data_IF_060347943146
#
_entry.id   IF_060347943146
#
_cell.length_a   1.000
_cell.length_b   1.000
_cell.length_c   1.000
_cell.angle_alpha   90.00
_cell.angle_beta   90.00
_cell.angle_gamma   90.00
#
_symmetry.space_group_name_H-M   'P 1'
#
loop_
_entity.id
_entity.type
_entity.pdbx_description
1 polymer ?
#
# COMPACT_ATOMS: atom_id res chain seq x y z
N UNK A 1 9.96 3.61 13.01
CA UNK A 1 10.04 2.44 11.96
C UNK A 1 9.79 1.18 12.49
N UNK A 2 9.67 0.69 13.66
CA UNK A 2 9.68 -0.81 13.56
C UNK A 2 8.35 -1.10 14.50
N UNK A 3 7.83 0.03 15.25
CA UNK A 3 6.19 0.23 15.43
C UNK A 3 5.39 0.04 14.15
N UNK A 4 5.75 0.60 12.95
CA UNK A 4 5.06 0.73 11.99
C UNK A 4 5.22 -0.53 11.54
N UNK A 5 6.65 -1.22 11.27
CA UNK A 5 6.20 -2.60 10.59
C UNK A 5 6.00 -4.08 11.60
N UNK A 6 5.87 -3.82 12.47
CA UNK A 6 4.95 -4.50 13.24
C UNK A 6 3.39 -4.64 13.53
N UNK A 7 3.07 -2.88 13.29
CA UNK A 7 1.58 -3.12 13.30
C UNK A 7 0.80 -3.29 11.42
N UNK A 8 1.85 -2.89 10.57
CA UNK A 8 1.80 -3.73 9.07
C UNK A 8 1.86 -5.16 9.29
N UNK A 9 2.47 -5.68 10.03
CA UNK A 9 2.68 -7.50 10.14
C UNK A 9 1.00 -7.75 10.54
N UNK A 10 0.65 -6.79 11.55
CA UNK A 10 -0.69 -7.73 12.46
C UNK A 10 -1.90 -7.17 11.20
N UNK A 11 -1.65 -5.48 10.92
CA UNK A 11 -2.99 -5.36 9.85
C UNK A 11 -3.10 -6.15 8.60
N UNK A 12 -2.10 -6.74 7.96
CA UNK A 12 -1.74 -7.65 6.58
C UNK A 12 -2.67 -9.33 7.42
N UNK A 13 -2.37 -9.63 8.55
CA UNK A 13 -2.67 -10.96 9.57
C UNK A 13 -3.94 -10.79 9.34
N UNK A 14 -5.00 -9.67 10.02
CA UNK A 14 -5.96 -9.42 10.11
C UNK A 14 -6.85 -9.50 9.23
N UNK A 15 -6.57 -8.54 7.89
CA UNK A 15 -7.35 -9.39 6.34
C UNK A 15 -7.09 -10.51 5.93
N UNK A 16 -6.00 -11.02 5.71
CA UNK A 16 -5.47 -12.55 5.36
C UNK A 16 -5.96 -13.41 5.83
N UNK A 17 -5.67 -13.40 7.30
CA UNK A 17 -6.37 -14.41 8.47
C UNK A 17 -8.28 -14.34 8.02
N UNK A 18 -8.31 -12.88 8.38
CA UNK A 18 -9.82 -12.74 8.59
C UNK A 18 -10.34 -12.73 10.46
N UNK A 19 -9.31 -12.57 11.06
CA UNK A 19 -9.06 -12.23 12.37
C UNK A 19 -9.51 -11.06 13.07
N UNK A 20 -10.73 -10.93 13.54
CA UNK A 20 -11.27 -10.35 14.50
C UNK A 20 -10.52 -9.42 15.83
N UNK A 21 -9.64 -10.36 16.10
CA UNK A 21 -8.61 -10.06 17.26
C UNK A 21 -7.53 -8.75 16.55
N UNK A 22 -7.20 -9.58 15.57
CA UNK A 22 -6.23 -8.32 15.02
C UNK A 22 -6.42 -7.54 14.39
N UNK A 23 -7.40 -7.71 13.93
CA UNK A 23 -8.43 -6.52 13.19
C UNK A 23 -8.81 -5.77 14.14
N UNK A 24 -9.25 -5.27 15.54
CA UNK A 24 -9.25 -4.75 16.62
C UNK A 24 -8.32 -3.79 17.25
N UNK A 25 -7.84 -5.04 17.41
CA UNK A 25 -5.79 -4.18 17.71
C UNK A 25 -5.70 -3.20 16.76
N UNK A 26 -5.33 -3.59 15.06
CA UNK A 26 -5.33 -2.87 13.98
C UNK A 26 -5.83 -1.25 14.47
N UNK A 27 -7.34 -1.43 14.20
CA UNK A 27 -7.97 -0.19 13.93
C UNK A 27 -7.83 0.50 15.41
N UNK A 28 -7.39 0.39 16.53
CA UNK A 28 -7.32 1.12 17.94
C UNK A 28 -5.65 1.70 17.46
N UNK A 29 -4.90 0.80 16.60
CA UNK A 29 -3.58 1.40 17.03
C UNK A 29 -3.46 2.50 15.39
N UNK A 30 -3.98 2.05 14.76
CA UNK A 30 -4.50 3.67 13.35
C UNK A 30 -4.99 4.71 13.95
N UNK A 31 -6.00 4.56 14.63
CA UNK A 31 -7.24 5.53 15.74
C UNK A 31 -5.61 6.45 16.80
N UNK A 32 -5.11 5.73 17.42
CA UNK A 32 -3.82 6.39 18.30
C UNK A 32 -3.14 6.71 17.25
N UNK A 33 -2.49 6.60 16.50
CA UNK A 33 -1.02 6.93 15.72
C UNK A 33 -1.44 7.49 14.18
N UNK A 34 -2.17 7.16 13.42
CA UNK A 34 -2.78 7.64 12.44
C UNK A 34 -3.72 8.12 12.16
N UNK A 35 -4.60 9.11 13.24
CA UNK A 35 -5.95 9.77 13.07
C UNK A 35 -6.03 10.72 11.95
N UNK A 36 -5.01 11.32 11.74
CA UNK A 36 -4.45 12.41 10.26
C UNK A 36 -4.43 11.72 9.47
N UNK A 37 -3.80 10.51 8.99
CA UNK A 37 -3.70 10.69 8.02
C UNK A 37 -3.88 10.74 6.71
N UNK A 38 -5.16 10.38 6.60
CA UNK A 38 -6.07 11.02 5.16
C UNK A 38 -6.43 12.40 5.03
N UNK A 39 -6.53 13.19 6.13
CA UNK A 39 -6.56 14.08 6.41
C UNK A 39 -5.39 15.40 6.21
N UNK A 40 -4.37 14.61 6.46
CA UNK A 40 -3.22 15.55 6.47
C UNK A 40 -1.63 14.56 5.85
N UNK A 41 -1.82 14.35 4.83
CA UNK A 41 -0.85 13.46 4.13
C UNK A 41 0.62 14.47 4.39
N UNK A 42 1.21 14.50 4.89
CA UNK A 42 2.52 14.70 5.32
C UNK A 42 3.43 14.25 4.35
N UNK A 43 3.12 14.77 2.36
CA UNK A 43 4.13 14.34 1.41
C UNK A 43 5.59 14.29 1.53
N UNK A 44 5.95 15.58 2.24
CA UNK A 44 7.61 15.95 2.86
C UNK A 44 7.97 14.98 3.44
N UNK A 45 7.58 14.64 4.37
CA UNK A 45 7.71 13.52 5.31
C UNK A 45 8.00 11.83 4.63
N UNK A 46 7.02 11.84 3.56
CA UNK A 46 6.72 10.48 3.30
C UNK A 46 7.74 10.30 1.57
N UNK A 47 8.37 11.29 1.26
CA UNK A 47 8.73 11.57 0.46
C UNK A 47 10.55 10.82 0.61
N UNK A 48 10.77 10.96 1.45
CA UNK A 48 12.56 10.56 2.00
C UNK A 48 12.23 8.65 2.39
N UNK A 49 10.82 8.59 2.40
CA UNK A 49 11.03 7.33 3.58
C UNK A 49 10.62 6.24 2.13
N UNK A 50 11.50 5.78 1.51
CA UNK A 50 12.14 4.65 1.55
C UNK A 50 10.37 3.38 1.29
N UNK A 51 9.90 3.94 -0.47
CA UNK A 51 8.51 3.13 -1.08
C UNK A 51 7.80 2.07 -0.20
N UNK A 52 8.33 1.18 0.45
CA UNK A 52 7.78 0.59 1.69
C UNK A 52 6.61 1.55 2.46
N UNK A 53 7.66 2.45 3.06
CA UNK A 53 6.48 3.33 3.66
C UNK A 53 5.53 3.69 2.56
N UNK A 54 5.42 4.12 1.66
CA UNK A 54 4.21 3.96 0.42
C UNK A 54 3.53 2.95 0.59
N UNK A 55 3.77 2.04 0.72
CA UNK A 55 3.10 0.92 0.28
C UNK A 55 1.88 0.09 1.86
N UNK A 56 2.89 0.35 2.85
CA UNK A 56 2.44 0.76 4.22
C UNK A 56 0.97 1.35 4.38
N UNK A 57 1.48 2.88 4.04
CA UNK A 57 0.19 3.90 3.88
C UNK A 57 -0.64 3.27 2.89
N UNK A 58 -0.46 2.93 1.72
CA UNK A 58 -1.46 2.17 1.11
C UNK A 58 -2.51 1.03 1.37
N UNK A 59 -1.67 0.29 1.90
CA UNK A 59 -2.69 -0.99 3.01
C UNK A 59 -3.51 -0.44 4.02
N UNK A 60 -2.80 0.77 4.55
CA UNK A 60 -3.62 1.43 5.88
C UNK A 60 -4.39 2.13 4.92
N UNK A 61 -4.89 3.12 3.76
CA UNK A 61 -6.15 2.97 3.16
C UNK A 61 -6.70 2.83 2.96
N UNK A 62 -5.96 1.33 2.50
CA UNK A 62 -7.46 0.52 2.18
C UNK A 62 -8.10 -0.30 2.77
N UNK A 63 -7.50 -0.34 4.49
CA UNK A 63 -7.91 -1.20 5.55
C UNK A 63 -9.02 -0.48 5.57
N UNK A 64 -8.99 1.03 6.39
CA UNK A 64 -9.84 2.04 6.54
C UNK A 64 -11.04 2.06 5.74
N UNK A 65 -10.92 1.72 4.27
CA UNK A 65 -11.78 1.88 3.65
C UNK A 65 -12.85 0.37 3.29
N UNK A 66 -12.48 -0.69 3.94
CA UNK A 66 -13.30 -2.27 4.06
C UNK A 66 -13.86 -1.35 5.42
N UNK A 67 -13.21 -1.13 6.24
CA UNK A 67 -14.04 -0.55 7.81
C UNK A 67 -14.76 0.19 7.50
N UNK A 68 -14.64 0.78 6.51
CA UNK A 68 -16.25 1.99 6.24
C UNK A 68 -17.16 1.50 5.64
N UNK A 69 -16.60 0.29 4.57
CA UNK A 69 -17.79 -0.35 3.66
C UNK A 69 -18.73 -1.37 4.73
N UNK A 70 -17.84 -1.79 5.58
CA UNK A 70 -18.58 -2.74 6.78
C UNK A 70 -19.81 -2.01 8.01
N UNK A 71 -19.24 -0.33 7.74
CA UNK A 71 -19.87 0.56 8.55
C UNK A 71 -21.48 0.76 7.64
N UNK A 72 -20.98 0.67 6.24
CA UNK A 72 -22.04 1.56 5.52
C UNK A 72 -23.49 -0.20 5.69
N UNK A 73 -22.41 -0.65 5.37
CA UNK A 73 -23.31 -2.17 5.65
C UNK A 73 -24.01 -2.52 6.41
N UNK A 74 -23.86 -2.34 7.81
CA UNK A 74 -24.20 -2.71 9.14
C UNK A 74 -25.63 -2.18 9.27
N UNK A 75 -26.66 -2.78 9.91
CA UNK A 75 -27.92 -2.68 10.15
C UNK A 75 -28.18 -1.47 11.18
N UNK A 76 -27.53 -1.29 12.17
CA UNK A 76 -27.47 -0.64 13.48
C UNK A 76 -25.70 -0.14 13.37
N UNK A 77 -26.25 1.71 13.17
CA UNK A 77 -25.69 2.56 14.43
C UNK A 77 -27.04 3.81 14.95
N UNK A 78 -26.88 4.10 16.09
CA UNK A 78 -28.09 5.06 16.13
C UNK A 78 -27.39 6.67 15.92
N UNK A 79 -26.39 6.77 14.90
CA UNK A 79 -25.88 7.61 13.83
C UNK A 79 -25.89 7.95 12.70
N UNK A 80 -26.54 6.18 12.21
CA UNK A 80 -26.51 6.05 10.49
C UNK A 80 -27.66 6.97 10.19
N UNK A 81 -28.75 7.65 10.82
CA UNK A 81 -30.22 7.54 9.77
C UNK A 81 -30.50 9.25 9.35
N UNK A 82 -29.06 9.93 8.89
CA UNK A 82 -28.96 10.71 8.49
C UNK A 82 -28.08 10.74 6.87
N UNK A 83 -28.73 10.40 5.68
CA UNK A 83 -28.04 10.25 4.33
C UNK A 83 -26.49 10.37 4.31
N UNK A 84 -26.23 11.90 4.70
CA UNK A 84 -25.06 12.67 4.82
C UNK A 84 -23.95 11.95 5.01
N UNK A 85 -24.12 11.28 6.20
CA UNK A 85 -23.44 10.21 6.95
C UNK A 85 -22.98 9.15 5.95
N UNK A 86 -23.56 8.49 5.65
CA UNK A 86 -23.41 7.37 4.76
C UNK A 86 -22.54 7.95 3.18
N UNK A 87 -23.00 9.37 2.63
CA UNK A 87 -22.64 10.02 1.65
C UNK A 87 -21.19 10.00 2.07
N UNK A 88 -20.62 10.37 3.33
CA UNK A 88 -19.18 11.22 3.64
C UNK A 88 -18.28 9.84 3.84
N UNK A 89 -18.75 8.66 4.45
CA UNK A 89 -18.66 7.60 4.95
C UNK A 89 -17.64 6.63 2.91
N UNK A 90 -18.70 7.01 2.19
CA UNK A 90 -18.15 6.52 0.98
C UNK A 90 -16.84 7.63 -0.16
N UNK A 91 -17.10 8.82 -0.06
CA UNK A 91 -16.19 10.02 0.39
C UNK A 91 -14.73 9.44 0.27
N UNK A 92 -15.18 9.05 1.94
CA UNK A 92 -13.97 8.54 2.03
C UNK A 92 -12.87 7.33 1.35
N UNK A 93 -13.92 6.38 1.24
CA UNK A 93 -13.37 5.18 0.48
C UNK A 93 -13.00 5.63 -0.94
N UNK A 94 -13.60 6.64 -1.88
CA UNK A 94 -13.09 6.95 -3.10
C UNK A 94 -11.81 7.56 -2.88
N UNK A 95 -11.56 8.47 -1.76
CA UNK A 95 -10.26 9.51 -1.56
C UNK A 95 -9.17 8.35 -1.42
N UNK A 96 -9.30 7.05 -0.86
CA UNK A 96 -8.54 6.78 -0.71
C UNK A 96 -8.20 5.72 -1.63
N UNK A 97 -9.32 5.14 -2.58
CA UNK A 97 -8.88 4.85 -3.64
C UNK A 97 -8.56 5.51 -4.81
N UNK A 98 -8.29 6.82 -4.87
CA UNK A 98 -8.01 7.41 -5.94
C UNK A 98 -6.64 7.91 -5.51
N UNK A 99 -6.13 8.09 -3.95
CA UNK A 99 -4.67 8.25 -3.42
C UNK A 99 -4.01 6.91 -3.43
N UNK A 100 -4.20 5.43 -3.51
CA UNK A 100 -3.60 4.56 -3.98
C UNK A 100 -3.30 4.03 -5.31
N UNK A 101 -4.16 4.51 -5.66
CA UNK A 101 -4.22 4.34 -7.55
C UNK A 101 -3.05 5.23 -7.90
N UNK A 102 -2.60 6.30 -7.14
CA UNK A 102 -2.04 7.85 -7.69
C UNK A 102 -0.61 7.47 -7.11
N UNK A 103 -0.60 5.95 -6.35
CA UNK A 103 0.68 5.54 -5.66
C UNK A 103 1.47 4.59 -6.28
N UNK A 104 0.26 3.69 -6.51
CA UNK A 104 0.68 2.25 -7.00
C UNK A 104 1.01 2.50 -9.01
N UNK A 105 0.41 3.50 -9.52
CA UNK A 105 0.76 3.81 -10.98
C UNK A 105 1.70 4.46 -10.99
N UNK A 106 2.93 4.80 -10.30
CA UNK A 106 4.69 5.54 -10.36
C UNK A 106 5.45 4.24 -9.78
N UNK A 107 4.58 2.92 -9.51
CA UNK A 107 5.55 1.45 -9.21
C UNK A 107 5.42 0.73 -10.20
N UNK A 108 6.18 0.75 -10.90
CA UNK A 108 6.33 -0.07 -11.92
C UNK A 108 5.93 -1.73 -11.85
N UNK A 109 6.06 -2.26 -10.81
CA UNK A 109 5.78 -3.61 -10.39
C UNK A 109 3.85 -3.54 -9.87
N UNK A 110 3.48 -2.36 -9.97
CA UNK A 110 1.96 -2.38 -9.30
C UNK A 110 1.37 -1.44 -9.99
N UNK A 111 1.74 -1.06 -11.06
CA UNK A 111 0.74 -0.28 -12.14
C UNK A 111 -0.51 -1.62 -12.92
N UNK A 112 -0.10 -2.85 -13.25
CA UNK A 112 -0.57 -3.77 -13.13
C UNK A 112 -2.63 -3.66 -12.32
N UNK A 113 -2.26 -2.95 -11.44
CA UNK A 113 -3.49 -3.01 -10.04
C UNK A 113 -4.57 -1.14 -10.63
N UNK A 114 -3.74 -0.79 -11.40
CA UNK A 114 -4.60 0.10 -11.97
C UNK A 114 -6.17 -0.22 -12.30
N UNK A 115 -6.61 -1.20 -13.38
CA UNK A 115 -7.10 -1.52 -13.66
C UNK A 115 -8.32 -2.13 -12.66
N UNK A 116 -7.92 -2.56 -11.82
CA UNK A 116 -9.03 -2.91 -10.78
C UNK A 116 -9.07 -2.04 -9.67
N UNK A 117 -8.40 -0.72 -9.73
CA UNK A 117 -8.89 0.40 -8.69
C UNK A 117 -9.31 0.83 -9.61
N UNK A 118 -9.66 1.16 -11.24
CA UNK A 118 -10.93 2.26 -11.55
C UNK A 118 -12.37 1.05 -11.55
N UNK A 119 -12.12 -0.33 -11.47
CA UNK A 119 -13.03 -1.07 -11.31
C UNK A 119 -14.04 -0.95 -9.83
N UNK A 120 -13.18 -0.79 -8.88
CA UNK A 120 -13.49 -0.24 -7.44
C UNK A 120 -14.02 0.77 -7.79
N UNK A 121 -13.21 2.26 -8.30
CA UNK A 121 -14.15 3.91 -8.26
C UNK A 121 -15.60 4.00 -9.21
N UNK A 122 -15.49 2.46 -10.34
CA UNK A 122 -17.02 2.73 -10.67
C UNK A 122 -17.90 2.00 -10.21
N UNK A 123 -17.37 1.25 -9.27
CA UNK A 123 -18.13 0.13 -8.09
C UNK A 123 -18.88 1.26 -6.56
N UNK A 124 -18.19 2.17 -6.39
CA UNK A 124 -18.31 3.19 -5.55
C UNK A 124 -19.07 4.43 -6.32
N UNK A 125 -18.93 4.76 -7.97
CA UNK A 125 -19.61 5.51 -8.03
C UNK A 125 -20.98 4.96 -8.32
N UNK A 126 -21.22 3.88 -8.71
CA UNK A 126 -22.93 3.29 -8.78
C UNK A 126 -23.01 3.05 -7.40
N UNK A 127 -22.38 2.76 -6.52
CA UNK A 127 -23.10 3.31 -4.62
C UNK A 127 -23.60 4.64 -4.20
N UNK A 128 -23.28 5.89 -4.99
CA UNK A 128 -24.00 6.80 -4.57
C UNK A 128 -25.15 6.45 -4.92
N UNK A 129 -25.87 5.97 -6.30
CA UNK A 129 -27.19 6.10 -6.51
C UNK A 129 -28.17 5.27 -5.97
N UNK A 130 -27.32 4.38 -4.85
CA UNK A 130 -28.14 3.30 -4.15
C UNK A 130 -28.15 3.27 -2.81
N UNK A 131 -27.54 3.90 -2.36
CA UNK A 131 -27.12 4.08 -0.91
C UNK A 131 -28.33 3.87 0.07
N UNK A 132 -29.51 4.31 -0.44
CA UNK A 132 -30.54 4.19 0.40
C UNK A 132 -31.73 2.71 -0.37
N UNK A 133 -31.45 2.12 -1.29
CA UNK A 133 -31.92 1.33 -1.52
C UNK A 133 -31.13 -0.52 -1.15
N UNK A 134 -32.19 -1.63 -0.66
CA UNK A 134 -31.03 -2.74 -0.43
C UNK A 134 -30.24 -3.40 -1.45
N UNK A 135 -30.75 -2.68 -2.99
CA UNK A 135 -29.55 -3.22 -3.86
C UNK A 135 -28.45 -2.37 -3.42
N UNK A 136 -28.14 -2.05 -2.54
CA UNK A 136 -26.62 -1.29 -2.41
C UNK A 136 -25.33 -2.28 -1.67
N UNK A 137 -25.89 -3.18 -0.92
CA UNK A 137 -25.31 -4.13 -0.40
C UNK A 137 -24.35 -5.24 -1.26
N UNK A 138 -25.53 -5.48 -2.54
CA UNK A 138 -24.47 -6.19 -3.58
C UNK A 138 -23.40 -5.33 -4.20
N UNK A 139 -23.77 -4.13 -4.52
CA UNK A 139 -22.72 -3.24 -4.76
C UNK A 139 -21.21 -3.19 -3.74
N UNK A 140 -21.89 -3.00 -2.72
CA UNK A 140 -20.29 -2.81 -1.31
C UNK A 140 -20.12 -4.08 -1.67
N UNK A 141 -20.52 -5.16 -1.90
CA UNK A 141 -19.39 -6.53 -1.71
C UNK A 141 -18.62 -6.58 -2.66
N UNK A 142 -19.38 -6.11 -4.17
CA UNK A 142 -18.00 -6.36 -4.98
C UNK A 142 -17.15 -4.99 -4.89
N UNK A 143 -17.32 -4.15 -4.71
CA UNK A 143 -16.37 -3.09 -4.20
C UNK A 143 -15.34 -3.59 -3.06
N UNK A 144 -15.92 -4.20 -2.24
CA UNK A 144 -15.21 -5.27 -1.22
C UNK A 144 -14.46 -6.08 -1.65
N UNK A 145 -14.63 -6.79 -2.82
CA UNK A 145 -14.03 -7.57 -3.35
C UNK A 145 -12.76 -6.90 -3.89
N UNK A 146 -13.06 -5.66 -4.64
CA UNK A 146 -11.99 -5.39 -5.47
C UNK A 146 -11.00 -4.44 -4.73
N UNK A 147 -11.26 -3.94 -3.49
CA UNK A 147 -10.06 -3.15 -2.77
C UNK A 147 -9.65 -4.88 -2.17
N UNK A 148 -10.04 -5.44 -1.55
CA UNK A 148 -9.22 -6.85 -0.73
C UNK A 148 -8.81 -7.22 -1.74
N UNK A 149 -8.73 -7.21 -3.35
CA UNK A 149 -7.81 -7.91 -4.34
C UNK A 149 -6.50 -7.27 -4.24
N UNK A 150 -7.03 -5.70 -4.54
CA UNK A 150 -5.70 -4.83 -4.40
C UNK A 150 -4.72 -4.87 -2.71
N UNK A 151 -5.51 -4.85 -1.56
CA UNK A 151 -4.70 -5.44 -0.27
C UNK A 151 -3.97 -6.31 -0.39
N UNK A 152 -4.54 -7.66 -1.19
CA UNK A 152 -3.60 -8.16 -0.83
C UNK A 152 -2.52 -8.73 -1.66
N UNK A 153 -2.34 -8.24 -3.18
CA UNK A 153 -1.63 -8.15 -3.94
C UNK A 153 -0.52 -7.15 -3.42
N UNK A 154 -0.78 -5.88 -2.44
CA UNK A 154 -0.07 -5.22 -1.60
C UNK A 154 0.45 -5.89 -0.55
N UNK A 155 0.29 -6.33 0.04
CA UNK A 155 0.37 -7.34 0.82
C UNK A 155 1.40 -8.85 0.28
N UNK A 156 1.27 -8.86 -0.39
CA UNK A 156 2.62 -9.76 -1.09
C UNK A 156 4.13 -9.95 -0.63
N UNK A 157 4.58 -10.93 0.08
CA UNK A 157 6.11 -11.14 0.51
C UNK A 157 7.17 -9.94 -0.05
N UNK A 158 6.66 -9.74 -1.35
CA UNK A 158 7.80 -8.96 -2.17
C UNK A 158 7.38 -7.84 -2.04
N UNK A 159 6.28 -7.26 -0.74
CA UNK A 159 6.23 -5.75 -1.06
C UNK A 159 6.55 -5.56 0.01
N UNK A 160 6.23 -6.66 1.18
CA UNK A 160 6.15 -6.50 2.97
C UNK A 160 7.36 -5.61 3.33
N UNK A 161 7.35 -4.43 4.22
CA UNK A 161 8.22 -3.86 4.39
C UNK A 161 9.10 -4.42 5.91
N UNK A 162 8.60 -5.50 6.05
CA UNK A 162 9.17 -6.56 7.20
C UNK A 162 10.35 -7.45 6.54
N UNK A 163 9.84 -7.96 5.42
CA UNK A 163 11.11 -8.77 4.59
C UNK A 163 12.12 -8.13 3.96
N UNK A 164 11.71 -6.29 3.29
CA UNK A 164 13.18 -5.68 2.70
C UNK A 164 13.63 -5.04 3.61
N UNK A 165 13.66 -5.45 5.33
CA UNK A 165 14.72 -4.71 6.58
C UNK A 165 15.98 -5.86 6.18
N UNK A 166 15.72 -6.12 5.40
CA UNK A 166 17.77 -6.35 4.71
C UNK A 166 18.25 -4.71 4.59
N UNK A 167 18.29 -4.56 5.90
CA UNK A 167 18.89 -2.59 6.28
C UNK A 167 20.12 -2.91 5.17
N UNK A 168 19.40 -1.92 4.23
CA UNK A 168 21.12 -1.40 3.43
C UNK A 168 22.16 -1.50 4.29
N UNK A 169 23.20 -2.58 4.01
CA UNK A 169 24.25 -2.51 4.92
C UNK A 169 24.89 -0.95 4.35
N UNK A 170 24.73 -0.39 5.52
CA UNK A 170 25.25 0.87 5.16
C UNK A 170 26.70 0.63 6.60
N UNK A 171 27.23 -0.67 6.58
CA UNK A 171 28.58 -1.31 7.08
C UNK A 171 29.27 -0.69 6.14
N UNK A 172 30.60 -0.73 7.57
CA UNK A 172 32.03 -0.01 6.70
C UNK A 172 32.03 -1.56 5.34
N UNK A 173 32.62 -0.77 4.43
CA UNK A 173 33.08 -1.56 3.42
C UNK A 173 33.88 -2.90 3.85
N UNK A 174 34.47 -3.09 4.90
CA UNK A 174 35.18 -4.01 5.42
C UNK A 174 33.78 -5.56 6.15
N UNK A 175 32.63 -5.27 6.29
CA UNK A 175 31.75 -5.63 6.54
C UNK A 175 30.80 -6.84 5.37
N UNK A 176 31.25 -6.30 4.14
CA UNK A 176 30.27 -6.27 2.68
C UNK A 176 31.06 -7.65 2.29
N UNK A 177 29.83 -8.89 1.90
CA UNK A 177 29.82 -10.07 1.65
C UNK A 177 29.03 -10.58 0.53
N UNK A 178 29.19 -11.40 -0.27
CA UNK A 178 28.89 -11.93 -1.12
C UNK A 178 27.34 -12.31 -0.65
N UNK A 179 26.13 -11.64 -1.69
CA UNK A 179 24.70 -11.89 -0.92
C UNK A 179 24.43 -13.83 -1.21
N UNK A 180 25.39 -13.80 -2.50
CA UNK A 180 24.80 -15.65 -2.53
C UNK A 180 24.87 -16.64 -1.38
N UNK A 181 23.91 -17.32 -0.98
CA UNK A 181 24.18 -17.82 0.64
C UNK A 181 25.06 -19.02 0.22
N UNK A 182 24.75 -19.72 -0.86
CA UNK A 182 26.03 -21.02 -1.13
C UNK A 182 27.39 -19.64 -1.64
N UNK A 183 27.98 -18.74 -1.93
CA UNK A 183 29.08 -18.47 -2.15
C UNK A 183 30.28 -18.81 -0.47
N UNK A 184 31.39 -19.75 -1.16
CA UNK A 184 32.71 -19.74 0.26
C UNK A 184 32.91 -18.49 0.78
N UNK A 185 32.57 -17.83 0.01
CA UNK A 185 33.05 -16.33 0.66
C UNK A 185 34.42 -16.05 0.45
N UNK A 186 35.12 -16.60 -0.61
CA UNK A 186 36.60 -16.82 -0.53
C UNK A 186 37.09 -15.37 -1.70
N UNK A 187 36.74 -14.37 -1.86
CA UNK A 187 36.63 -13.11 -2.47
C UNK A 187 36.60 -12.43 -1.59
N UNK A 188 37.68 -11.16 -1.29
CA UNK A 188 37.25 -9.74 -0.85
C UNK A 188 36.70 -8.62 -1.95
N UNK A 189 37.04 -8.91 -3.06
CA UNK A 189 36.75 -7.95 -4.02
C UNK A 189 35.70 -8.07 -4.34
N UNK A 190 34.47 -7.47 -3.99
CA UNK A 190 32.94 -7.55 -4.60
C UNK A 190 32.54 -6.70 -6.00
N UNK A 191 31.66 -7.18 -6.49
CA UNK A 191 30.88 -6.46 -7.67
C UNK A 191 29.65 -6.19 -7.02
N UNK A 192 29.15 -4.77 -7.47
CA UNK A 192 27.86 -4.06 -6.87
C UNK A 192 26.84 -4.39 -8.10
N UNK A 193 26.02 -4.84 -8.02
CA UNK A 193 24.58 -5.38 -8.49
C UNK A 193 24.42 -3.78 -9.04
N UNK A 194 24.43 -3.50 -10.71
CA UNK A 194 24.00 -2.36 -11.67
C UNK A 194 23.08 -2.08 -11.40
N UNK A 195 21.93 -2.67 -11.13
CA UNK A 195 20.53 -2.38 -10.95
C UNK A 195 20.31 -1.50 -9.87
N UNK A 196 20.36 -2.30 -8.71
CA UNK A 196 19.67 -1.65 -7.44
C UNK A 196 20.98 -1.20 -6.85
N UNK A 197 22.28 -1.40 -6.82
CA UNK A 197 23.38 -0.62 -6.62
C UNK A 197 23.07 -0.77 -5.17
N UNK A 198 23.05 -1.85 -4.36
CA UNK A 198 22.76 -1.94 -3.25
C UNK A 198 23.80 -3.59 -2.25
N UNK A 199 23.39 -4.83 -3.87
CA UNK A 199 23.38 -5.76 -3.69
C UNK A 199 25.30 -6.70 -4.02
N UNK A 200 25.89 -6.77 -3.63
CA UNK A 200 27.05 -7.71 -3.27
C UNK A 200 27.65 -8.84 -3.80
N UNK A 201 28.60 -9.57 -4.86
CA UNK A 201 28.71 -10.19 -5.55
C UNK A 201 30.17 -10.90 -5.69
N UNK A 202 31.10 -11.74 -5.32
CA UNK A 202 32.25 -12.01 -5.87
C UNK A 202 32.26 -11.95 -7.41
N UNK A 203 30.57 -12.32 -7.92
CA UNK A 203 31.36 -12.90 -9.93
C UNK A 203 29.72 -12.81 -10.03
N UNK A 204 29.81 -12.80 -11.45
CA UNK A 204 28.58 -12.91 -12.14
C UNK A 204 27.64 -13.76 -12.07
N UNK A 205 28.56 -14.82 -11.26
CA UNK A 205 27.64 -16.62 -11.27
C UNK A 205 26.87 -16.52 -10.07
N UNK A 206 27.52 -15.90 -8.99
CA UNK A 206 27.23 -15.64 -7.98
C UNK A 206 25.40 -14.43 -8.06
N UNK A 207 25.82 -14.06 -8.87
CA UNK A 207 24.51 -12.96 -8.78
C UNK A 207 23.35 -13.43 -9.81
N UNK A 208 23.69 -14.33 -10.80
CA UNK A 208 22.75 -15.35 -11.66
C UNK A 208 22.11 -16.55 -10.39
N UNK A 209 22.74 -16.63 -9.52
CA UNK A 209 22.71 -18.12 -8.63
C UNK A 209 21.50 -17.53 -7.66
N UNK A 210 21.87 -15.80 -7.07
CA UNK A 210 20.81 -15.06 -6.66
C UNK A 210 19.54 -14.31 -6.79
N UNK A 211 19.15 -14.83 -8.12
CA UNK A 211 18.83 -13.94 -8.72
C UNK A 211 17.21 -14.19 -8.65
N UNK A 212 16.93 -15.63 -8.75
CA UNK A 212 15.25 -15.47 -8.75
C UNK A 212 15.26 -14.85 -7.05
N UNK A 213 15.99 -15.18 -6.51
CA UNK A 213 15.85 -14.24 -5.24
C UNK A 213 15.49 -12.87 -5.36
N UNK A 214 16.76 -12.17 -5.62
CA UNK A 214 17.18 -10.51 -5.81
C UNK A 214 16.43 -10.11 -6.43
N UNK A 215 15.48 -10.46 -7.46
CA UNK A 215 15.17 -9.66 -9.02
C UNK A 215 14.42 -8.80 -8.37
N UNK A 216 13.18 -9.24 -7.57
CA UNK A 216 12.01 -8.49 -7.12
C UNK A 216 12.53 -7.30 -6.26
N UNK A 217 13.63 -7.05 -5.44
CA UNK A 217 14.55 -6.46 -4.63
C UNK A 217 15.18 -5.37 -5.28
N UNK A 218 15.70 -6.09 -6.37
CA UNK A 218 16.64 -5.36 -7.47
C UNK A 218 15.84 -4.66 -8.20
N UNK A 219 14.57 -4.65 -8.73
CA UNK A 219 13.92 -3.49 -9.46
C UNK A 219 12.90 -2.32 -8.42
N UNK A 220 12.65 -2.91 -7.50
CA UNK A 220 12.40 -2.44 -6.27
C UNK A 220 13.77 -1.15 -6.18
N UNK A 221 14.89 -1.40 -5.96
CA UNK A 221 15.84 -0.42 -5.88
C UNK A 221 16.09 -0.01 -6.85
N UNK A 222 15.75 0.35 -8.12
CA UNK A 222 16.03 0.26 -9.36
C UNK A 222 14.78 1.79 -9.56
N UNK A 223 13.69 1.24 -9.12
CA UNK A 223 12.79 2.04 -8.99
C UNK A 223 12.40 3.58 -7.92
N UNK A 224 13.34 2.93 -6.79
CA UNK A 224 14.15 4.37 -6.08
C UNK A 224 14.78 4.99 -6.60
N UNK A 225 15.68 4.64 -7.72
CA UNK A 225 16.42 5.44 -8.46
C UNK A 225 16.00 6.34 -9.24
N UNK A 226 15.02 6.05 -10.32
CA UNK A 226 14.23 7.31 -11.05
C UNK A 226 13.96 8.31 -9.66
N UNK A 227 14.33 9.04 -9.95
CA UNK A 227 14.05 10.53 -8.95
C UNK A 227 12.46 11.11 -9.42
N UNK A 228 12.14 11.30 -8.70
CA UNK A 228 10.29 11.94 -7.93
C UNK A 228 11.15 13.10 -8.93
N UNK A 229 10.02 13.25 -9.92
CA UNK A 229 10.08 14.21 -11.03
C UNK A 229 9.29 15.58 -9.87
N UNK A 230 10.06 16.37 -9.80
CA UNK A 230 9.49 17.33 -8.98
C UNK A 230 8.19 17.98 -9.16
N UNK A 231 7.16 17.63 -7.96
CA UNK A 231 5.90 17.12 -8.26
C UNK A 231 5.81 19.09 -9.07
N UNK A 232 5.09 19.01 -10.22
CA UNK A 232 4.85 20.23 -11.05
C UNK A 232 3.41 20.18 -10.04
N UNK A 233 3.12 21.53 -9.41
CA UNK A 233 1.83 21.77 -8.83
C UNK A 233 0.71 22.21 -9.64
N UNK A 234 0.23 20.70 -10.25
CA UNK A 234 -1.25 20.71 -10.77
C UNK A 234 -2.20 21.25 -9.82
N UNK A 235 -2.18 22.76 -9.44
CA UNK A 235 -3.42 22.68 -9.00
C UNK A 235 -4.76 22.92 -10.35
N UNK A 236 -5.27 21.50 -9.91
CA UNK A 236 -6.41 21.40 -10.85
C UNK A 236 -7.37 21.64 -9.89
N UNK A 237 -8.06 22.61 -10.20
CA UNK A 237 -9.78 22.65 -9.52
C UNK A 237 -10.12 21.72 -8.69
N UNK A 238 -10.22 21.86 -7.59
CA UNK A 238 -11.13 20.67 -6.68
C UNK A 238 -12.02 20.52 -7.44
N UNK A 239 -12.50 19.38 -7.94
CA UNK A 239 -13.64 19.28 -8.51
C UNK A 239 -14.46 18.64 -7.89
N UNK A 240 -15.55 19.10 -6.80
CA UNK A 240 -16.33 18.45 -5.96
C UNK A 240 -17.32 17.52 -7.00
N UNK A 241 -17.40 16.33 -6.40
CA UNK A 241 -18.24 15.32 -7.02
C UNK A 241 -19.83 15.71 -7.06
N UNK A 242 -19.95 16.19 -7.67
CA UNK A 242 -21.68 16.79 -7.87
C UNK A 242 -22.31 15.92 -7.54
N UNK A 243 -22.93 15.84 -6.92
CA UNK A 243 -23.89 14.46 -6.70
C UNK A 243 -25.51 14.63 -8.05
N UNK A 244 -25.52 13.03 -8.28
CA UNK A 244 -26.32 13.15 -9.37
C UNK A 244 -27.33 13.70 -9.02
N UNK A 245 -28.34 14.80 -9.81
CA UNK A 245 -29.79 15.47 -9.51
C UNK A 245 -30.48 13.84 -9.37
N UNK A 246 -31.42 13.79 -8.63
CA UNK A 246 -32.36 12.50 -8.40
C UNK A 246 -33.71 13.06 -9.06
#
# INVERSE_FOLDING_TARGET
>A
MEKIKVLDCVMIAAVNAKDARMHDTTSKFLHNFCKDFMENPHLDDIGHLVHNGRLFYCRTALFDALDNIESISSPQSDIADLPSAKTFTLDRIVLALLWVKSEVKEIRLLCNLVPILNEALSSAEAAYGRLDCDDVLQVLYTLKEHILTVFLALSAPEYHLAVHSRDVFVGKQADMKCANPSCPDTTKDLLKCSGCDVTFYCSSECQKADWDKHKNFCHEMESRRSQPTSPMAVFGAVQVLKPVPR
#
